data_IF_889948331845
#
_entry.id   IF_889948331845
#
_cell.length_a   1.000
_cell.length_b   1.000
_cell.length_c   1.000
_cell.angle_alpha   90.00
_cell.angle_beta   90.00
_cell.angle_gamma   90.00
#
_symmetry.space_group_name_H-M   'P 1'
#
loop_
_entity.id
_entity.type
_entity.pdbx_description
1 polymer ?
#
# COMPACT_ATOMS: atom_id res chain seq x y z
N UNK A 1 8.64 16.45 22.25
CA UNK A 1 8.14 17.15 21.09
C UNK A 1 7.54 15.83 20.39
N UNK A 2 5.85 15.89 20.32
CA UNK A 2 5.35 14.80 19.45
C UNK A 2 4.99 15.70 18.35
N UNK A 3 5.60 15.08 17.26
CA UNK A 3 5.18 15.68 16.12
C UNK A 3 4.15 15.04 15.42
N UNK A 4 3.04 16.15 15.55
CA UNK A 4 1.71 15.79 14.84
C UNK A 4 1.71 15.37 13.88
N UNK A 5 1.17 14.01 13.49
CA UNK A 5 0.84 13.22 12.35
C UNK A 5 0.11 14.17 11.04
N UNK A 6 0.79 14.48 10.04
CA UNK A 6 0.58 15.30 9.26
C UNK A 6 -0.49 14.87 8.40
N UNK A 7 -1.86 14.97 8.37
CA UNK A 7 -3.10 14.24 7.63
C UNK A 7 -3.34 14.82 6.27
N UNK A 8 -2.86 14.38 5.24
CA UNK A 8 -3.03 14.12 3.61
C UNK A 8 -4.72 13.95 3.63
N UNK A 9 -5.61 14.81 3.01
CA UNK A 9 -6.93 13.67 2.75
C UNK A 9 -6.70 13.69 1.21
N UNK A 10 -7.58 12.57 0.69
CA UNK A 10 -7.24 11.88 -0.47
C UNK A 10 -8.99 11.38 -1.11
N UNK A 11 -9.62 11.89 -2.14
CA UNK A 11 -10.74 11.25 -2.67
C UNK A 11 -10.30 9.86 -2.97
N UNK A 12 -10.90 9.16 -2.73
CA UNK A 12 -11.46 7.13 -2.60
C UNK A 12 -12.97 6.74 -3.31
N UNK A 13 -13.68 8.01 -3.84
CA UNK A 13 -14.91 7.44 -3.90
C UNK A 13 -15.14 6.13 -5.29
N UNK A 14 -14.28 6.76 -6.04
CA UNK A 14 -14.21 5.19 -6.99
C UNK A 14 -13.30 4.25 -6.84
N UNK A 15 -12.79 3.89 -5.33
CA UNK A 15 -11.87 2.65 -5.25
C UNK A 15 -12.04 2.56 -3.89
N UNK A 16 -13.15 3.21 -3.11
CA UNK A 16 -14.03 2.28 -2.13
C UNK A 16 -14.32 1.07 -1.76
N UNK A 17 -15.15 0.76 -3.29
CA UNK A 17 -15.82 -0.61 -3.24
C UNK A 17 -14.69 -1.49 -3.43
N UNK A 18 -13.11 -1.32 -4.40
CA UNK A 18 -12.35 -2.37 -4.57
C UNK A 18 -11.81 -2.20 -3.55
N UNK A 19 -11.32 -1.15 -2.31
CA UNK A 19 -10.53 -1.33 -1.46
C UNK A 19 -11.58 -1.78 -0.14
N UNK A 20 -12.54 -2.25 -0.14
CA UNK A 20 -13.23 -2.90 0.89
C UNK A 20 -13.35 -4.55 0.49
N UNK A 21 -12.95 -4.83 -0.70
CA UNK A 21 -13.21 -5.95 -1.01
C UNK A 21 -11.75 -6.69 -1.65
N UNK A 22 -10.61 -6.24 -1.45
CA UNK A 22 -9.27 -6.14 -1.91
C UNK A 22 -9.14 -7.58 -1.10
N UNK A 23 -9.73 -8.20 -0.08
CA UNK A 23 -9.31 -9.25 0.38
C UNK A 23 -10.50 -10.42 1.04
N UNK A 24 -10.87 -11.02 0.99
CA UNK A 24 -11.51 -12.13 1.30
C UNK A 24 -11.23 -12.16 3.11
N UNK A 25 -10.27 -11.87 3.34
CA UNK A 25 -10.47 -12.67 4.96
C UNK A 25 -11.33 -11.83 5.78
N UNK A 26 -12.06 -12.33 6.87
CA UNK A 26 -12.71 -11.83 7.78
C UNK A 26 -12.12 -10.29 8.41
N UNK A 27 -11.32 -10.76 8.74
CA UNK A 27 -10.45 -9.46 9.49
C UNK A 27 -10.37 -8.32 8.75
N UNK A 28 -10.27 -8.40 7.52
CA UNK A 28 -10.32 -7.28 6.45
C UNK A 28 -11.26 -6.91 6.98
N UNK A 29 -12.79 -7.07 6.92
CA UNK A 29 -13.94 -6.21 6.62
C UNK A 29 -14.16 -5.74 8.20
N UNK A 30 -13.67 -5.93 8.70
CA UNK A 30 -13.13 -5.01 10.59
C UNK A 30 -12.64 -4.18 10.48
N UNK A 31 -11.53 -3.62 9.69
CA UNK A 31 -10.38 -2.64 9.26
C UNK A 31 -11.16 -1.41 9.11
N UNK A 32 -10.83 -0.30 9.46
CA UNK A 32 -11.40 1.05 8.76
C UNK A 32 -10.58 1.37 7.21
N UNK A 33 -11.08 2.06 6.62
CA UNK A 33 -10.90 2.08 5.08
C UNK A 33 -9.18 2.67 4.97
N UNK A 34 -9.00 3.77 6.23
CA UNK A 34 -7.58 4.33 6.17
C UNK A 34 -6.98 3.35 6.65
N UNK A 35 -7.32 2.48 7.21
CA UNK A 35 -5.89 1.20 7.67
C UNK A 35 -5.96 0.34 6.45
N UNK A 36 -6.89 -0.08 5.78
CA UNK A 36 -6.81 -1.02 4.56
C UNK A 36 -6.07 0.03 3.68
N UNK A 37 -6.28 0.82 2.98
CA UNK A 37 -5.64 1.99 2.21
C UNK A 37 -3.83 1.82 3.02
N UNK A 38 -4.21 1.90 4.11
CA UNK A 38 -2.35 2.12 4.37
C UNK A 38 -1.73 0.65 4.05
N UNK A 39 -2.48 -0.07 4.49
CA UNK A 39 -2.35 -1.61 4.20
C UNK A 39 -1.82 -1.85 2.44
N UNK A 40 -2.56 -1.72 1.89
CA UNK A 40 -2.23 -2.08 0.23
C UNK A 40 -1.27 -0.90 0.10
N UNK A 41 -0.93 0.09 0.44
CA UNK A 41 0.25 0.93 0.10
C UNK A 41 1.58 0.66 0.41
N UNK A 42 1.43 0.55 1.84
CA UNK A 42 2.89 -0.12 2.09
C UNK A 42 2.98 -1.72 1.05
N UNK A 43 2.11 -2.69 1.02
CA UNK A 43 2.43 -3.90 0.08
C UNK A 43 2.94 -3.27 -1.04
N UNK A 44 2.43 -2.40 -1.86
CA UNK A 44 2.76 -1.79 -2.79
C UNK A 44 4.23 -0.89 -3.08
N UNK A 45 4.17 -0.34 -1.91
CA UNK A 45 5.48 0.39 -1.79
C UNK A 45 6.76 -0.94 -2.12
N UNK A 46 6.71 -2.13 -1.10
CA UNK A 46 7.45 -2.88 -0.77
C UNK A 46 7.71 -3.77 -2.20
N UNK A 47 6.43 -3.65 -2.84
CA UNK A 47 6.75 -4.56 -4.18
C UNK A 47 7.63 -4.21 -5.44
N UNK A 48 7.45 -2.82 -5.37
CA UNK A 48 8.37 -1.53 -6.00
C UNK A 48 9.48 -1.46 -6.26
N UNK A 49 10.00 -1.90 -4.63
CA UNK A 49 11.34 -1.42 -3.82
C UNK A 49 12.48 -3.01 -4.56
N UNK A 50 11.47 -4.00 -4.20
CA UNK A 50 12.17 -5.37 -4.59
C UNK A 50 12.03 -5.36 -6.34
N UNK A 51 11.28 -4.75 -6.90
CA UNK A 51 11.23 -4.58 -8.22
C UNK A 51 12.55 -4.05 -8.96
N UNK A 52 12.91 -2.97 -7.79
CA UNK A 52 14.36 -2.29 -8.25
C UNK A 52 15.59 -2.95 -8.02
N UNK A 53 16.08 -3.11 -6.82
CA UNK A 53 16.86 -4.42 -6.62
C UNK A 53 16.80 -5.25 -7.53
N UNK A 54 16.31 -6.25 -8.05
CA UNK A 54 16.66 -6.79 -8.85
C UNK A 54 16.69 -6.64 -10.53
N UNK A 55 16.46 -5.22 -10.81
CA UNK A 55 16.72 -4.63 -12.27
C UNK A 55 17.79 -4.71 -12.38
N UNK A 56 19.06 -4.24 -11.11
CA UNK A 56 20.33 -3.93 -11.25
C UNK A 56 21.26 -4.91 -11.59
N UNK A 57 20.71 -6.51 -11.66
CA UNK A 57 21.63 -7.47 -11.20
C UNK A 57 22.21 -7.75 -12.13
N UNK A 58 21.60 -7.59 -13.32
CA UNK A 58 21.47 -8.20 -14.74
C UNK A 58 22.51 -7.18 -15.90
N UNK A 59 23.07 -6.35 -15.51
CA UNK A 59 24.25 -5.77 -16.47
C UNK A 59 25.52 -5.92 -16.07
N UNK A 60 26.42 -6.85 -15.57
CA UNK A 60 27.45 -7.43 -14.61
C UNK A 60 28.48 -7.91 -15.48
N UNK A 61 27.83 -9.17 -16.42
CA UNK A 61 28.85 -10.31 -16.79
C UNK A 61 28.50 -10.33 -18.42
N UNK A 62 29.26 -9.28 -19.08
CA UNK A 62 29.27 -9.79 -20.46
C UNK A 62 31.12 -9.24 -21.10
#
# INVERSE_FOLDING_TARGET
>A
MDMAQERTSIDLSELRERIENARPDPLWKELSLSKKVRILLIERLEQIEQQKTSSTQDKGNA
#
